data_IF_755799804938
#
_entry.id   IF_755799804938
#
_cell.length_a   1.000
_cell.length_b   1.000
_cell.length_c   1.000
_cell.angle_alpha   90.00
_cell.angle_beta   90.00
_cell.angle_gamma   90.00
#
_symmetry.space_group_name_H-M   'P 1'
#
loop_
_entity.id
_entity.type
_entity.pdbx_description
1 polymer ?
#
# COMPACT_ATOMS: atom_id res chain seq x y z
N UNK A 1 -6.15 8.50 -53.29
CA UNK A 1 -6.77 8.21 -52.16
C UNK A 1 -6.24 9.03 -51.17
N UNK A 2 -6.78 10.26 -50.84
CA UNK A 2 -6.82 11.44 -49.85
C UNK A 2 -7.09 11.25 -48.47
N UNK A 3 -6.14 10.40 -47.76
CA UNK A 3 -6.37 10.27 -46.08
C UNK A 3 -6.63 11.74 -45.79
N UNK A 4 -8.01 12.10 -45.70
CA UNK A 4 -8.48 13.35 -44.84
C UNK A 4 -7.72 13.00 -43.30
N UNK A 5 -7.14 13.83 -43.02
CA UNK A 5 -6.57 14.16 -41.72
C UNK A 5 -7.87 14.78 -41.29
N UNK A 6 -8.50 14.29 -39.55
CA UNK A 6 -8.70 14.91 -38.76
C UNK A 6 -8.43 17.01 -38.59
N UNK A 7 -9.56 17.41 -38.57
CA UNK A 7 -9.31 18.57 -38.27
C UNK A 7 -8.68 18.96 -37.07
N UNK A 8 -7.83 19.39 -36.73
CA UNK A 8 -7.03 19.81 -35.61
C UNK A 8 -7.90 19.81 -34.12
N UNK A 9 -8.57 20.50 -34.28
CA UNK A 9 -9.70 20.79 -33.35
C UNK A 9 -10.81 19.55 -32.29
N UNK A 10 -11.38 19.01 -34.21
CA UNK A 10 -12.17 17.58 -33.44
C UNK A 10 -10.96 16.32 -32.91
N UNK A 11 -9.43 16.59 -33.40
CA UNK A 11 -8.92 15.75 -32.64
C UNK A 11 -8.23 16.33 -31.48
N UNK A 12 -8.14 17.34 -31.13
CA UNK A 12 -8.39 17.87 -29.58
C UNK A 12 -9.40 17.72 -28.75
N UNK A 13 -10.99 17.55 -29.65
CA UNK A 13 -12.05 17.29 -28.76
C UNK A 13 -12.04 16.12 -28.32
N UNK A 14 -11.88 15.03 -29.12
CA UNK A 14 -11.63 13.58 -28.72
C UNK A 14 -10.82 13.41 -27.80
N UNK A 15 -9.50 14.05 -27.69
CA UNK A 15 -8.52 13.94 -26.86
C UNK A 15 -9.06 14.39 -25.17
N UNK A 16 -9.89 15.29 -25.05
CA UNK A 16 -10.43 15.90 -24.21
C UNK A 16 -11.58 15.12 -23.49
N UNK A 17 -12.35 14.34 -24.52
CA UNK A 17 -12.91 13.17 -23.81
C UNK A 17 -13.21 12.20 -23.45
N UNK A 18 -11.57 11.84 -23.91
CA UNK A 18 -10.96 10.33 -23.43
C UNK A 18 -10.60 10.52 -22.21
N UNK A 19 -9.69 11.58 -21.95
CA UNK A 19 -9.52 12.76 -20.24
C UNK A 19 -10.10 12.26 -19.62
N UNK A 20 -11.50 12.73 -20.42
CA UNK A 20 -12.25 12.69 -19.00
C UNK A 20 -12.95 11.43 -18.68
N UNK A 21 -13.32 10.76 -19.64
CA UNK A 21 -13.47 8.99 -19.30
C UNK A 21 -12.84 8.30 -19.12
N UNK A 22 -10.97 8.79 -18.88
CA UNK A 22 -10.15 8.07 -18.11
C UNK A 22 -10.16 8.66 -17.01
N UNK A 23 -10.47 10.04 -16.22
CA UNK A 23 -10.44 10.28 -15.05
C UNK A 23 -12.25 9.88 -14.59
N UNK A 24 -12.61 9.22 -15.19
CA UNK A 24 -14.20 8.68 -14.71
C UNK A 24 -13.73 7.47 -13.98
N UNK A 25 -13.03 6.65 -15.22
CA UNK A 25 -12.54 5.48 -14.74
C UNK A 25 -11.66 5.21 -13.45
N UNK A 26 -10.40 6.03 -13.50
CA UNK A 26 -9.52 6.19 -12.62
C UNK A 26 -9.79 6.57 -10.77
N UNK A 27 -11.18 7.24 -10.76
CA UNK A 27 -12.48 7.74 -9.52
C UNK A 27 -12.98 6.22 -9.21
N UNK A 28 -13.29 5.71 -10.28
CA UNK A 28 -14.26 4.15 -9.94
C UNK A 28 -13.48 3.49 -9.30
N UNK A 29 -11.89 3.09 -9.98
CA UNK A 29 -11.33 2.35 -9.67
C UNK A 29 -10.78 2.12 -8.15
N UNK A 30 -10.41 3.97 -8.15
CA UNK A 30 -9.98 4.20 -6.76
C UNK A 30 -11.01 3.69 -5.92
N UNK A 31 -12.51 4.43 -5.78
CA UNK A 31 -13.60 3.50 -5.04
C UNK A 31 -13.19 2.00 -4.56
N UNK A 32 -13.12 1.45 -5.78
CA UNK A 32 -13.36 0.22 -5.84
C UNK A 32 -11.69 -0.92 -4.71
N UNK A 33 -10.67 0.07 -5.07
CA UNK A 33 -9.68 -0.39 -4.06
C UNK A 33 -9.51 -0.63 -2.57
N UNK A 34 -10.84 0.66 -2.54
CA UNK A 34 -10.75 1.39 -0.54
C UNK A 34 -11.79 0.15 -0.44
N UNK A 35 -12.97 0.03 -1.03
CA UNK A 35 -13.84 -1.14 -1.11
C UNK A 35 -12.98 -2.17 -0.38
N UNK A 36 -12.24 -2.66 -1.27
CA UNK A 36 -11.61 -4.04 -1.24
C UNK A 36 -10.32 -4.01 -0.53
N UNK A 37 -9.80 -2.94 0.00
CA UNK A 37 -9.44 -2.92 1.36
C UNK A 37 -10.11 -2.87 2.55
N UNK A 38 -11.14 -2.17 2.95
CA UNK A 38 -11.93 -2.37 3.56
C UNK A 38 -12.79 -4.21 3.55
N UNK A 39 -12.94 -4.77 2.78
CA UNK A 39 -12.83 -6.44 2.76
C UNK A 39 -12.00 -6.85 3.34
N UNK A 40 -11.11 -6.61 3.11
CA UNK A 40 -9.60 -7.29 3.23
C UNK A 40 -9.49 -7.08 4.69
N UNK A 41 -9.31 -6.05 5.27
CA UNK A 41 -9.31 -5.29 6.93
C UNK A 41 -10.15 -6.29 7.73
N UNK A 42 -11.45 -6.36 6.99
CA UNK A 42 -12.47 -7.46 7.90
C UNK A 42 -12.30 -8.71 7.54
N UNK A 43 -11.76 -9.04 6.85
CA UNK A 43 -11.60 -10.78 6.75
C UNK A 43 -10.38 -10.93 7.94
N UNK A 44 -9.26 -10.19 7.54
CA UNK A 44 -8.27 -9.70 8.72
C UNK A 44 -8.39 -9.68 10.09
N UNK A 45 -9.90 -9.58 10.96
CA UNK A 45 -10.18 -9.31 11.73
C UNK A 45 -10.23 -7.97 12.39
N UNK A 46 -9.95 -6.78 11.21
CA UNK A 46 -9.89 -5.27 12.21
C UNK A 46 -11.51 -5.21 11.59
N UNK A 47 -12.26 -4.70 13.21
CA UNK A 47 -13.10 -3.85 12.99
C UNK A 47 -14.19 -2.88 11.83
N UNK A 48 -15.20 -3.22 10.98
CA UNK A 48 -15.24 -2.86 10.03
C UNK A 48 -15.52 -1.43 9.97
N UNK A 49 -15.96 -0.41 10.82
CA UNK A 49 -15.73 0.68 11.10
C UNK A 49 -14.16 1.88 11.08
N UNK A 50 -13.09 0.86 11.81
CA UNK A 50 -11.94 0.98 11.69
C UNK A 50 -11.07 0.40 10.29
N UNK A 51 -12.16 -0.08 10.11
CA UNK A 51 -11.37 -0.72 8.46
C UNK A 51 -11.62 0.81 7.24
N UNK A 52 -12.91 0.58 7.70
CA UNK A 52 -13.08 2.26 6.71
C UNK A 52 -12.50 3.23 6.74
N UNK A 53 -12.48 3.76 7.91
CA UNK A 53 -11.54 4.74 8.83
C UNK A 53 -10.25 4.88 8.36
N UNK A 54 -9.71 3.59 8.24
CA UNK A 54 -8.61 3.22 8.29
C UNK A 54 -7.98 2.96 5.85
N UNK A 55 -8.80 2.57 5.49
CA UNK A 55 -8.64 3.14 4.34
C UNK A 55 -8.97 4.77 3.48
N UNK A 56 -10.28 4.78 4.04
CA UNK A 56 -10.44 6.41 3.72
C UNK A 56 -8.94 7.04 4.07
N UNK A 57 -8.37 6.89 5.00
CA UNK A 57 -6.99 7.65 5.38
C UNK A 57 -5.84 7.30 4.42
N UNK A 58 -5.86 5.63 4.52
CA UNK A 58 -5.35 5.42 3.37
C UNK A 58 -5.24 6.29 1.73
N UNK A 59 -6.37 6.21 1.28
CA UNK A 59 -6.53 6.84 -0.01
C UNK A 59 -6.64 8.32 0.20
N UNK A 60 -6.39 9.15 1.30
CA UNK A 60 -6.93 10.54 1.52
C UNK A 60 -4.82 10.64 1.54
N UNK A 61 -4.15 10.11 2.02
CA UNK A 61 -2.97 10.42 2.07
C UNK A 61 -2.56 9.84 0.77
N UNK A 62 -2.50 8.97 -0.25
CA UNK A 62 -2.02 8.60 -0.95
C UNK A 62 -0.75 7.18 -1.03
N UNK A 63 -0.91 6.84 0.58
CA UNK A 63 -0.18 5.74 0.69
C UNK A 63 -1.08 4.59 1.47
N UNK A 64 -0.15 3.55 1.23
CA UNK A 64 -0.87 2.35 2.21
C UNK A 64 -0.85 2.64 3.35
N UNK A 65 -1.51 0.85 4.30
CA UNK A 65 -1.37 0.85 5.13
C UNK A 65 -0.11 0.02 5.62
N UNK A 66 0.27 -0.20 7.13
CA UNK A 66 1.63 -1.04 7.43
C UNK A 66 1.05 -2.01 7.18
N UNK A 67 0.07 -2.46 7.67
CA UNK A 67 -0.02 -4.10 7.35
C UNK A 67 1.17 -5.40 8.01
N UNK A 68 1.83 -4.49 9.07
CA UNK A 68 2.56 -5.66 9.92
C UNK A 68 1.51 -5.73 11.16
N UNK A 69 1.56 -7.56 11.83
CA UNK A 69 1.26 -8.02 12.77
C UNK A 69 1.77 -7.10 14.10
N UNK A 70 0.32 -6.46 14.42
CA UNK A 70 0.61 -5.91 15.47
C UNK A 70 0.72 -7.12 17.16
N UNK A 71 0.79 -6.62 18.13
CA UNK A 71 0.82 -7.11 19.30
C UNK A 71 -0.33 -7.97 19.70
N UNK A 72 -1.51 -7.88 19.27
CA UNK A 72 -3.17 -8.58 19.24
C UNK A 72 -3.43 -9.42 18.21
N UNK A 73 -2.42 -9.54 17.16
CA UNK A 73 -1.95 -10.70 16.25
C UNK A 73 -2.75 -9.61 14.70
N UNK A 74 -2.86 -8.62 15.06
CA UNK A 74 -4.25 -8.24 13.66
C UNK A 74 -3.35 -7.43 12.79
N UNK A 75 -3.47 -7.23 11.73
CA UNK A 75 -2.38 -5.89 10.95
C UNK A 75 -3.15 -4.62 11.70
N UNK A 76 -1.81 -3.89 11.10
CA UNK A 76 -1.31 -2.82 11.43
C UNK A 76 -1.89 -1.94 10.61
N UNK A 77 -3.16 -1.04 11.22
CA UNK A 77 -3.84 0.17 10.33
C UNK A 77 -3.54 1.52 10.09
N UNK A 78 -2.29 1.82 11.12
CA UNK A 78 -1.37 2.67 10.40
C UNK A 78 -0.87 3.15 9.00
N UNK A 79 -0.85 4.47 9.00
CA UNK A 79 -0.25 5.02 7.46
C UNK A 79 0.94 3.96 7.02
N UNK A 80 0.77 3.21 6.22
CA UNK A 80 2.65 2.66 5.63
C UNK A 80 2.84 3.74 5.04
N UNK A 81 3.56 5.23 5.26
CA UNK A 81 4.16 6.38 4.78
C UNK A 81 5.68 5.43 4.68
N UNK A 82 6.24 4.88 5.70
CA UNK A 82 7.80 5.16 5.72
C UNK A 82 8.37 3.65 4.95
N UNK A 83 9.25 3.40 4.87
CA UNK A 83 10.38 2.43 4.49
C UNK A 83 9.70 1.38 4.07
N UNK A 84 9.63 0.05 3.11
CA UNK A 84 9.03 -0.45 3.17
C UNK A 84 6.93 -0.57 3.18
N UNK A 85 6.80 0.76 2.98
CA UNK A 85 5.36 0.55 3.22
C UNK A 85 5.13 0.14 4.69
N UNK A 86 6.16 0.95 5.69
CA UNK A 86 5.72 0.52 7.46
C UNK A 86 5.69 1.40 8.03
N UNK A 87 4.81 2.13 8.87
CA UNK A 87 4.38 3.19 9.86
C UNK A 87 6.12 3.61 11.01
N UNK A 88 6.19 4.26 11.54
CA UNK A 88 7.03 4.46 12.50
C UNK A 88 7.32 2.91 13.67
N UNK A 89 6.03 2.72 13.99
CA UNK A 89 6.13 1.59 15.21
C UNK A 89 6.55 0.60 14.48
N UNK A 90 6.95 0.25 13.29
CA UNK A 90 6.75 -0.90 13.18
C UNK A 90 8.37 -0.96 11.25
N UNK A 91 9.33 0.62 12.10
CA UNK A 91 10.46 0.44 11.58
C UNK A 91 10.49 0.96 10.06
N UNK A 92 9.00 1.88 9.70
CA UNK A 92 8.90 3.22 8.43
C UNK A 92 9.99 3.88 9.06
N UNK A 93 10.38 4.49 10.10
CA UNK A 93 11.14 5.58 10.38
C UNK A 93 12.83 5.14 10.46
N UNK A 94 13.21 3.46 10.89
CA UNK A 94 14.42 2.97 11.28
C UNK A 94 15.22 3.24 9.70
N UNK A 95 16.24 3.73 10.39
CA UNK A 95 17.95 3.92 9.49
C UNK A 95 18.65 2.73 9.37
N UNK A 96 17.94 1.88 10.27
CA UNK A 96 19.15 0.59 10.37
C UNK A 96 20.15 0.87 11.31
N UNK A 97 21.11 -0.17 11.65
CA UNK A 97 22.32 0.07 12.55
C UNK A 97 23.12 0.41 11.91
N UNK A 98 24.10 1.65 12.51
CA UNK A 98 25.11 2.35 11.32
C UNK A 98 26.50 1.51 11.57
N UNK A 99 26.77 1.19 12.87
CA UNK A 99 27.91 0.46 12.95
C UNK A 99 28.27 -0.84 12.22
N UNK A 100 29.47 -1.04 12.10
CA UNK A 100 29.56 -2.69 11.44
C UNK A 100 29.30 -3.80 12.92
N UNK A 101 29.08 -3.54 14.11
CA UNK A 101 29.19 -4.70 14.72
C UNK A 101 27.50 -4.52 15.59
N UNK A 102 26.73 -3.40 15.18
CA UNK A 102 25.45 -3.07 14.93
C UNK A 102 24.22 -4.25 13.82
N UNK A 103 25.24 -3.70 12.91
CA UNK A 103 24.74 -4.81 11.40
C UNK A 103 25.02 -6.33 11.72
N UNK A 104 26.14 -6.14 12.33
CA UNK A 104 26.93 -8.28 12.61
C UNK A 104 25.77 -8.46 13.62
N UNK A 105 25.08 -7.74 14.50
CA UNK A 105 23.99 -8.28 15.82
C UNK A 105 22.13 -8.20 15.10
N UNK A 106 22.50 -7.29 14.24
CA UNK A 106 20.89 -7.79 13.13
C UNK A 106 21.14 -9.04 12.46
N UNK A 107 21.86 -9.37 12.01
CA UNK A 107 22.16 -10.47 10.82
C UNK A 107 22.30 -11.48 11.83
N UNK A 108 23.08 -11.19 12.93
CA UNK A 108 22.85 -12.84 13.75
C UNK A 108 21.14 -13.15 14.28
N UNK A 109 20.53 -11.94 14.65
CA UNK A 109 19.18 -11.91 15.12
C UNK A 109 18.21 -12.58 14.20
N UNK A 110 18.29 -12.28 12.81
CA UNK A 110 17.98 -12.75 11.55
C UNK A 110 18.24 -13.93 11.47
N UNK A 111 19.14 -14.53 11.56
CA UNK A 111 19.74 -15.95 11.31
C UNK A 111 19.27 -17.24 12.38
N UNK A 112 18.84 -16.16 13.95
CA UNK A 112 18.62 -17.26 14.65
C UNK A 112 16.58 -17.07 14.56
N UNK A 113 16.31 -15.94 13.81
CA UNK A 113 14.70 -16.34 13.67
C UNK A 113 14.65 -16.85 12.81
N UNK A 114 15.54 -17.03 11.96
CA UNK A 114 15.00 -17.95 10.67
C UNK A 114 15.47 -19.67 11.24
N UNK A 115 16.38 -19.67 11.92
CA UNK A 115 16.59 -21.16 12.61
C UNK A 115 15.44 -21.99 13.64
N UNK A 116 14.89 -20.48 14.18
CA UNK A 116 13.55 -20.92 15.17
C UNK A 116 12.46 -21.48 14.30
N UNK A 117 11.88 -20.58 12.99
CA UNK A 117 11.28 -21.12 12.35
C UNK A 117 11.31 -22.67 11.79
N UNK A 118 12.64 -22.76 10.87
CA UNK A 118 12.64 -24.08 10.53
C UNK A 118 11.95 -24.78 11.55
N UNK A 119 12.91 -24.98 12.54
CA UNK A 119 12.60 -25.90 13.57
C UNK A 119 10.91 -25.96 14.01
N UNK A 120 10.30 -25.57 13.43
CA UNK A 120 8.69 -25.20 13.78
C UNK A 120 7.61 -25.87 12.62
N UNK A 121 8.49 -25.91 11.35
CA UNK A 121 7.87 -26.60 9.95
C UNK A 121 8.41 -27.73 10.04
N UNK A 122 9.39 -28.60 10.90
CA UNK A 122 10.09 -30.21 10.97
C UNK A 122 8.90 -30.75 12.12
#
# INVERSE_FOLDING_TARGET
MIERSLPKAAAQRLLQLQAMVDAIATKRQARKAASDLVQRLVALGVEPEKARHAAEKAQRNGCGLCMAKNRRGLPCIALGDGAGGRCRFHGGMSTGPKTPEGRQRALEALARAAAAKRRKET
#
